data_IF_892721436236
#
_entry.id   IF_892721436236
#
_cell.length_a   1.000
_cell.length_b   1.000
_cell.length_c   1.000
_cell.angle_alpha   90.00
_cell.angle_beta   90.00
_cell.angle_gamma   90.00
#
_symmetry.space_group_name_H-M   'P 1'
#
loop_
_entity.id
_entity.type
_entity.pdbx_description
1 polymer ?
#
# COMPACT_ATOMS: atom_id res chain seq x y z
N UNK A 1 30.08 -50.70 -6.49
CA UNK A 1 29.83 -49.73 -5.51
C UNK A 1 30.36 -48.41 -4.89
N UNK A 2 31.54 -48.57 -4.79
CA UNK A 2 32.65 -47.61 -4.21
C UNK A 2 32.55 -46.85 -4.63
N UNK A 3 32.35 -46.42 -6.13
CA UNK A 3 31.79 -45.00 -6.84
C UNK A 3 30.94 -44.37 -6.88
N UNK A 4 29.45 -44.76 -6.02
CA UNK A 4 28.10 -44.00 -5.37
C UNK A 4 28.74 -43.78 -4.04
N UNK A 5 29.35 -44.25 -3.28
CA UNK A 5 29.64 -44.08 -1.62
C UNK A 5 30.59 -43.17 -1.64
N UNK A 6 31.87 -42.39 -2.77
CA UNK A 6 32.68 -41.42 -2.95
C UNK A 6 31.80 -39.93 -3.56
N UNK A 7 31.01 -40.21 -4.40
CA UNK A 7 30.03 -39.38 -4.51
C UNK A 7 29.44 -38.95 -3.47
N UNK A 8 28.68 -39.80 -2.88
CA UNK A 8 27.49 -39.57 -2.07
C UNK A 8 28.73 -38.55 -0.84
N UNK A 9 29.56 -38.30 -0.63
CA UNK A 9 30.53 -37.90 0.49
C UNK A 9 30.87 -36.31 -0.46
N UNK A 10 30.83 -36.73 -1.30
CA UNK A 10 31.18 -35.30 -2.45
C UNK A 10 30.22 -34.31 -2.27
N UNK A 11 29.04 -34.69 -2.61
CA UNK A 11 27.90 -33.85 -2.23
C UNK A 11 27.40 -33.39 -0.92
N UNK A 12 28.23 -34.55 0.08
CA UNK A 12 27.77 -33.85 1.43
C UNK A 12 28.49 -32.85 2.17
N UNK A 13 30.04 -33.08 1.41
CA UNK A 13 30.66 -32.02 1.87
C UNK A 13 30.33 -30.95 0.71
N UNK A 14 30.17 -30.51 -0.42
CA UNK A 14 29.93 -29.58 -1.24
C UNK A 14 28.70 -29.11 -0.65
N UNK A 15 27.98 -29.48 -0.47
CA UNK A 15 26.14 -29.16 0.42
C UNK A 15 26.77 -28.26 1.69
N UNK A 16 27.47 -28.69 2.50
CA UNK A 16 28.18 -27.92 3.51
C UNK A 16 29.03 -26.72 3.46
N UNK A 17 29.74 -27.18 2.18
CA UNK A 17 30.32 -25.55 2.18
C UNK A 17 29.37 -24.93 1.31
N UNK A 18 28.23 -25.14 0.80
CA UNK A 18 27.31 -24.73 -0.02
C UNK A 18 26.33 -23.68 1.20
N UNK A 19 26.21 -23.95 2.46
CA UNK A 19 25.64 -23.44 3.64
C UNK A 19 26.28 -22.93 4.11
N UNK A 20 27.96 -23.10 4.05
CA UNK A 20 28.41 -22.20 4.88
C UNK A 20 28.97 -20.67 4.49
N UNK A 21 28.45 -20.89 2.73
CA UNK A 21 28.99 -19.36 2.22
C UNK A 21 27.78 -18.57 2.75
N UNK A 22 26.47 -19.35 2.42
CA UNK A 22 25.11 -18.71 2.48
C UNK A 22 24.73 -18.40 3.91
N UNK A 23 25.05 -18.50 4.84
CA UNK A 23 25.72 -18.34 6.29
C UNK A 23 26.28 -17.12 6.21
N UNK A 24 27.51 -17.07 5.86
CA UNK A 24 28.20 -15.62 5.87
C UNK A 24 27.39 -14.75 5.15
N UNK A 25 26.97 -14.91 3.89
CA UNK A 25 26.23 -14.04 3.52
C UNK A 25 25.02 -13.82 3.31
N UNK A 26 24.47 -13.91 4.81
CA UNK A 26 23.11 -13.97 5.13
C UNK A 26 23.11 -12.70 5.15
N UNK A 27 21.89 -11.74 4.85
CA UNK A 27 21.32 -10.14 5.17
C UNK A 27 21.14 -9.89 6.36
N UNK A 28 21.20 -8.93 6.75
CA UNK A 28 20.79 -8.31 7.93
C UNK A 28 19.18 -8.26 8.72
N UNK A 29 18.43 -8.20 9.45
CA UNK A 29 16.92 -7.76 9.29
C UNK A 29 16.81 -6.74 8.64
N UNK A 30 17.16 -5.73 9.29
CA UNK A 30 16.75 -4.44 9.06
C UNK A 30 16.69 -4.47 7.31
N UNK A 31 17.66 -4.98 6.71
CA UNK A 31 18.05 -5.33 5.03
C UNK A 31 16.27 -5.71 4.64
N UNK A 32 16.00 -6.91 5.37
CA UNK A 32 14.84 -7.74 4.96
C UNK A 32 13.30 -6.97 5.43
N UNK A 33 13.55 -6.24 6.65
CA UNK A 33 12.27 -5.29 6.67
C UNK A 33 12.27 -4.40 5.38
N UNK A 34 13.24 -3.28 5.23
CA UNK A 34 13.54 -2.20 4.13
C UNK A 34 12.94 -2.87 2.50
N UNK A 35 13.49 -4.05 2.36
CA UNK A 35 13.08 -4.76 1.21
C UNK A 35 11.87 -5.50 1.32
N UNK A 36 10.78 -5.31 2.50
CA UNK A 36 9.54 -5.75 2.64
C UNK A 36 9.19 -7.21 2.29
N UNK A 37 10.47 -8.19 2.90
CA UNK A 37 10.30 -9.45 2.64
C UNK A 37 9.67 -9.76 4.01
N UNK A 38 10.70 -9.18 5.21
CA UNK A 38 9.60 -9.68 6.49
C UNK A 38 8.90 -9.04 6.48
N UNK A 39 7.61 -9.04 7.42
CA UNK A 39 6.34 -8.42 7.47
C UNK A 39 6.43 -7.30 8.62
N UNK A 40 7.28 -7.54 10.04
CA UNK A 40 7.31 -6.98 10.80
C UNK A 40 8.55 -7.26 11.72
N UNK A 41 9.12 -6.41 12.77
CA UNK A 41 9.90 -6.01 13.42
C UNK A 41 10.05 -6.79 14.46
N UNK A 42 9.08 -8.01 14.53
CA UNK A 42 9.18 -9.34 15.83
C UNK A 42 8.31 -8.96 16.62
N UNK A 43 7.38 -7.38 16.59
CA UNK A 43 6.27 -6.93 17.96
C UNK A 43 5.23 -8.23 17.86
N UNK A 44 4.93 -8.48 16.70
CA UNK A 44 3.61 -9.08 16.49
C UNK A 44 4.07 -10.66 16.40
N UNK A 45 3.42 -11.70 16.77
CA UNK A 45 4.01 -13.13 16.68
C UNK A 45 3.63 -13.67 14.95
N UNK A 46 4.85 -14.66 14.88
CA UNK A 46 4.69 -14.70 13.40
C UNK A 46 3.43 -15.11 12.64
N UNK A 47 2.63 -16.09 13.56
CA UNK A 47 1.51 -17.04 13.14
C UNK A 47 0.25 -15.87 13.01
N UNK A 48 0.07 -14.63 13.43
CA UNK A 48 -0.48 -13.71 13.56
C UNK A 48 -0.29 -12.57 12.71
N UNK A 49 1.01 -12.21 11.88
CA UNK A 49 1.53 -11.57 11.59
C UNK A 49 0.61 -10.65 10.21
N UNK A 50 -0.23 -12.00 9.12
CA UNK A 50 -0.55 -12.43 8.24
C UNK A 50 -1.99 -11.32 8.37
N UNK A 51 -2.39 -11.68 9.42
CA UNK A 51 -4.00 -11.06 10.11
C UNK A 51 -4.01 -9.98 10.20
N UNK A 52 -3.01 -9.54 11.23
CA UNK A 52 -2.65 -8.04 11.71
C UNK A 52 -2.20 -7.43 10.37
N UNK A 53 -1.52 -7.98 9.37
CA UNK A 53 -1.38 -7.01 7.93
C UNK A 53 -2.79 -6.66 7.47
N UNK A 54 -3.31 -7.83 7.05
CA UNK A 54 -4.77 -7.54 6.69
C UNK A 54 -5.85 -6.47 7.64
N UNK A 55 -5.60 -6.55 8.58
CA UNK A 55 -6.48 -5.85 9.28
C UNK A 55 -6.31 -3.77 9.00
N UNK A 56 -4.55 -3.84 9.03
CA UNK A 56 -4.01 -2.66 8.71
C UNK A 56 -4.81 -1.92 7.23
N UNK A 57 -4.49 -2.92 6.28
CA UNK A 57 -4.59 -2.57 5.09
C UNK A 57 -6.20 -2.16 4.64
N UNK A 58 -7.13 -2.62 5.60
CA UNK A 58 -8.52 -2.38 5.55
C UNK A 58 -8.96 -1.42 6.56
N UNK A 59 -8.13 -1.55 7.25
CA UNK A 59 -8.63 0.47 8.07
C UNK A 59 -7.51 1.19 6.99
N UNK A 60 -6.60 1.20 6.48
CA UNK A 60 -6.16 2.03 5.58
C UNK A 60 -7.28 2.40 4.30
N UNK A 61 -7.92 1.24 3.71
CA UNK A 61 -8.83 1.29 2.64
C UNK A 61 -10.08 1.99 2.81
N UNK A 62 -10.83 1.52 4.24
CA UNK A 62 -12.03 2.22 4.65
C UNK A 62 -11.79 3.59 5.32
N UNK A 63 -10.24 4.09 5.72
CA UNK A 63 -9.93 5.79 5.69
C UNK A 63 -9.85 6.04 4.22
N UNK A 64 -9.19 5.66 3.41
CA UNK A 64 -9.01 6.06 1.95
C UNK A 64 -10.76 6.39 1.60
N UNK A 65 -11.68 5.12 1.20
CA UNK A 65 -12.65 5.56 0.87
C UNK A 65 -13.44 6.46 1.78
N UNK A 66 -13.56 6.87 2.98
CA UNK A 66 -14.26 8.01 3.53
C UNK A 66 -13.34 9.70 2.99
N UNK A 67 -12.27 9.48 2.54
CA UNK A 67 -11.32 10.80 2.22
C UNK A 67 -12.09 11.04 1.07
N UNK A 68 -12.29 9.97 -0.35
CA UNK A 68 -12.14 10.24 -1.19
C UNK A 68 -13.89 10.58 -1.93
N UNK A 69 -14.54 10.39 -1.05
CA UNK A 69 -15.79 10.44 -0.52
C UNK A 69 -15.69 11.86 -0.50
N UNK A 70 -15.39 12.45 0.56
CA UNK A 70 -15.50 13.96 0.95
C UNK A 70 -14.03 14.76 0.04
N UNK A 71 -13.75 14.02 -0.59
CA UNK A 71 -13.33 14.87 -2.39
C UNK A 71 -13.67 16.55 -2.75
N UNK A 72 -13.12 17.28 -2.06
CA UNK A 72 -13.33 18.53 -2.47
C UNK A 72 -13.72 18.83 -4.26
N UNK A 73 -14.56 19.70 -4.93
CA UNK A 73 -14.87 19.56 -6.04
C UNK A 73 -13.56 20.17 -6.27
N UNK A 74 -13.40 20.77 -7.50
CA UNK A 74 -13.05 22.00 -8.16
C UNK A 74 -13.32 23.55 -8.02
N UNK A 75 -14.45 23.49 -8.52
CA UNK A 75 -15.07 25.21 -8.08
C UNK A 75 -14.77 25.12 -6.36
N UNK A 76 -14.46 24.02 -5.36
CA UNK A 76 -14.62 23.99 -3.84
C UNK A 76 -12.94 24.56 -4.00
N UNK A 77 -12.09 23.77 -4.87
CA UNK A 77 -10.47 24.49 -5.19
C UNK A 77 -10.55 26.21 -5.29
N UNK A 78 -11.05 26.03 -6.04
CA UNK A 78 -11.00 27.71 -6.77
C UNK A 78 -11.31 28.50 -6.00
N UNK A 79 -12.58 28.42 -5.27
CA UNK A 79 -12.78 29.28 -3.65
C UNK A 79 -11.44 29.90 -2.51
N UNK A 80 -11.28 28.30 -2.55
CA UNK A 80 -9.80 28.10 -1.51
C UNK A 80 -8.50 28.86 -2.06
N UNK A 81 -8.76 29.72 -3.20
CA UNK A 81 -7.52 29.93 -3.79
C UNK A 81 -6.35 29.15 -3.60
N UNK A 82 -6.52 27.67 -4.34
CA UNK A 82 -5.99 26.56 -4.71
C UNK A 82 -5.19 26.20 -5.65
N UNK A 83 -6.63 26.78 -6.39
CA UNK A 83 -6.15 26.70 -8.36
C UNK A 83 -6.95 27.94 -8.53
N UNK A 84 -6.05 28.16 -9.46
CA UNK A 84 -6.41 29.69 -10.32
C UNK A 84 -7.47 29.30 -11.58
N UNK A 85 -8.20 30.36 -11.70
CA UNK A 85 -9.08 30.17 -12.73
C UNK A 85 -8.75 31.19 -13.73
N UNK A 86 -9.58 31.30 -14.94
CA UNK A 86 -10.16 32.27 -15.41
C UNK A 86 -10.67 33.64 -14.52
N UNK A 87 -10.42 34.85 -15.14
CA UNK A 87 -10.92 36.08 -14.06
C UNK A 87 -11.80 36.26 -14.65
N UNK A 88 -13.15 35.74 -15.41
CA UNK A 88 -14.79 35.92 -15.33
C UNK A 88 -14.88 34.96 -14.55
N UNK A 89 -14.97 33.48 -14.51
CA UNK A 89 -15.10 32.48 -13.47
C UNK A 89 -14.62 32.77 -11.77
N UNK A 90 -13.32 33.76 -11.96
CA UNK A 90 -13.25 33.43 -10.46
C UNK A 90 -14.01 34.83 -9.72
N UNK A 91 -14.53 36.10 -10.64
CA UNK A 91 -15.40 37.59 -10.59
C UNK A 91 -16.76 36.89 -10.17
N UNK A 92 -16.92 35.50 -11.38
CA UNK A 92 -18.52 35.10 -11.17
C UNK A 92 -18.62 34.14 -9.55
N UNK A 93 -17.36 33.40 -9.06
CA UNK A 93 -17.80 32.81 -8.17
C UNK A 93 -17.44 33.91 -6.75
N UNK A 94 -16.74 35.08 -6.56
CA UNK A 94 -16.57 35.75 -5.56
C UNK A 94 -17.88 36.47 -5.62
N UNK A 95 -18.52 37.04 -7.08
CA UNK A 95 -19.96 37.73 -7.03
C UNK A 95 -21.43 36.58 -6.31
N UNK A 96 -21.12 35.26 -6.55
CA UNK A 96 -22.11 34.12 -5.89
C UNK A 96 -21.79 33.58 -4.39
N UNK A 97 -21.14 34.06 -3.92
CA UNK A 97 -20.64 34.03 -2.59
C UNK A 97 -22.07 34.77 -1.29
N UNK A 98 -22.78 35.59 -2.11
CA UNK A 98 -23.93 35.86 -1.32
C UNK A 98 -24.91 35.07 -1.26
N UNK A 99 -25.08 33.96 -0.37
CA UNK A 99 -26.02 33.53 0.18
C UNK A 99 -27.35 32.65 -0.64
N UNK A 100 -26.62 31.31 -1.31
CA UNK A 100 -26.64 30.36 -2.09
C UNK A 100 -25.83 29.27 -1.91
N UNK A 101 -26.36 28.31 -0.98
CA UNK A 101 -25.86 26.80 -1.00
C UNK A 101 -26.31 25.71 -1.83
N UNK A 102 -25.19 25.69 -2.99
CA UNK A 102 -25.23 24.94 -4.29
C UNK A 102 -25.07 23.18 -3.13
N UNK A 103 -25.97 22.45 -3.21
CA UNK A 103 -25.65 21.08 -3.02
C UNK A 103 -25.07 20.48 -4.28
N UNK A 104 -24.05 20.03 -4.43
CA UNK A 104 -23.53 19.31 -5.42
C UNK A 104 -23.73 18.14 -4.95
N UNK A 105 -24.83 17.27 -6.08
CA UNK A 105 -25.27 15.92 -5.71
C UNK A 105 -24.08 14.96 -5.89
N UNK A 106 -24.09 13.96 -5.17
CA UNK A 106 -23.12 12.75 -4.79
C UNK A 106 -23.96 11.79 -6.09
N UNK A 107 -23.17 11.24 -7.27
CA UNK A 107 -23.50 10.27 -8.12
C UNK A 107 -22.96 8.79 -7.12
N UNK A 108 -23.92 8.44 -6.71
CA UNK A 108 -24.45 7.40 -6.20
C UNK A 108 -23.99 5.99 -7.29
N UNK A 109 -22.22 5.69 -7.48
CA UNK A 109 -22.67 4.52 -8.09
C UNK A 109 -22.62 3.27 -7.18
N UNK A 110 -24.31 2.85 -7.27
CA UNK A 110 -24.61 1.66 -7.02
C UNK A 110 -24.69 0.80 -8.15
N UNK A 111 -23.93 -0.46 -8.64
CA UNK A 111 -23.48 -1.23 -8.97
C UNK A 111 -21.81 -1.49 -9.59
N UNK A 112 -21.35 -1.82 -8.76
CA UNK A 112 -19.77 -2.89 -9.22
C UNK A 112 -19.71 -4.01 -8.09
N UNK A 113 -20.74 -4.60 -7.81
CA UNK A 113 -20.34 -6.03 -7.22
C UNK A 113 -20.67 -7.01 -8.07
N UNK A 114 -19.39 -6.84 -9.35
CA UNK A 114 -18.97 -8.22 -9.99
C UNK A 114 -17.10 -8.65 -9.66
N UNK A 115 -17.34 -10.08 -9.28
CA UNK A 115 -16.59 -10.76 -9.41
C UNK A 115 -14.93 -10.00 -9.78
N UNK A 116 -14.08 -10.07 -8.44
CA UNK A 116 -12.96 -10.08 -8.08
C UNK A 116 -12.61 -12.19 -7.85
N UNK A 117 -12.30 -12.63 -8.97
CA UNK A 117 -11.65 -14.22 -8.50
C UNK A 117 -10.53 -13.94 -8.35
#
# INVERSE_FOLDING_TARGET
MLSTKRALLRWATARGEQLRKKIEQRPSRERLLNQHILLSDGRVAPLIEQRARLLRQDRIRRNLSRKLEARPGPLELVTRKILQADADLEQAIEGMSVGRTVRVFHVTHSLFEETWL
#
